data_IF_544018156827
#
_entry.id   IF_544018156827
#
_cell.length_a   1.000
_cell.length_b   1.000
_cell.length_c   1.000
_cell.angle_alpha   90.00
_cell.angle_beta   90.00
_cell.angle_gamma   90.00
#
_symmetry.space_group_name_H-M   'P 1'
#
loop_
_entity.id
_entity.type
_entity.pdbx_description
1 polymer ?
#
# COMPACT_ATOMS: atom_id res chain seq x y z
N UNK A 1 25.22 20.20 -19.00
CA UNK A 1 25.19 19.51 -20.38
C UNK A 1 23.72 20.36 -20.66
N UNK A 2 23.86 20.78 -21.70
CA UNK A 2 22.61 21.65 -22.63
C UNK A 2 21.47 20.40 -23.58
N UNK A 3 20.08 20.80 -23.50
CA UNK A 3 19.36 20.22 -23.73
C UNK A 3 19.58 20.98 -25.85
N UNK A 4 18.89 19.91 -26.64
CA UNK A 4 19.11 20.92 -27.84
C UNK A 4 17.23 21.49 -28.19
N UNK A 5 18.07 22.30 -28.39
CA UNK A 5 16.48 23.51 -28.55
C UNK A 5 16.43 24.83 -27.23
N UNK A 6 17.06 24.51 -26.20
CA UNK A 6 16.79 25.10 -25.05
C UNK A 6 17.52 26.75 -24.93
N UNK A 7 15.77 27.27 -25.10
CA UNK A 7 16.37 29.08 -24.50
C UNK A 7 17.15 29.49 -23.94
N UNK A 8 18.16 30.64 -23.22
CA UNK A 8 18.29 30.99 -22.43
C UNK A 8 17.57 31.50 -20.95
N UNK A 9 16.17 32.22 -21.79
CA UNK A 9 15.18 32.14 -20.40
C UNK A 9 14.69 30.71 -19.95
N UNK A 10 14.48 29.87 -20.93
CA UNK A 10 14.07 28.52 -20.23
C UNK A 10 14.93 28.42 -19.04
N UNK A 11 16.20 28.01 -19.67
CA UNK A 11 17.62 27.07 -19.07
C UNK A 11 17.82 28.23 -17.54
N UNK A 12 17.75 29.85 -18.09
CA UNK A 12 17.39 30.72 -16.66
C UNK A 12 16.54 30.11 -15.85
N UNK A 13 15.08 29.69 -15.92
CA UNK A 13 14.14 29.19 -15.44
C UNK A 13 14.48 28.06 -14.84
N UNK A 14 15.01 27.25 -15.13
CA UNK A 14 14.84 25.92 -15.04
C UNK A 14 16.15 25.94 -13.73
N UNK A 15 17.20 26.57 -13.63
CA UNK A 15 18.33 26.33 -12.64
C UNK A 15 17.71 27.28 -11.72
N UNK A 16 16.56 28.02 -11.54
CA UNK A 16 16.06 29.01 -10.60
C UNK A 16 14.74 27.71 -9.71
N UNK A 17 14.29 27.35 -10.66
CA UNK A 17 13.58 25.71 -10.25
C UNK A 17 14.18 24.79 -9.68
N UNK A 18 15.17 24.65 -10.05
CA UNK A 18 16.15 23.11 -9.34
C UNK A 18 16.91 23.41 -7.87
N UNK A 19 17.09 25.18 -8.22
CA UNK A 19 17.54 25.42 -6.26
C UNK A 19 16.42 25.30 -5.60
N UNK A 20 14.64 25.95 -5.88
CA UNK A 20 13.76 25.16 -5.18
C UNK A 20 13.82 23.63 -5.00
N UNK A 21 13.70 23.04 -5.80
CA UNK A 21 13.68 21.40 -5.94
C UNK A 21 14.68 20.82 -5.15
N UNK A 22 16.11 21.25 -4.86
CA UNK A 22 17.18 21.08 -4.03
C UNK A 22 16.69 21.00 -2.54
N UNK A 23 16.36 22.15 -2.47
CA UNK A 23 15.84 22.73 -0.64
C UNK A 23 14.64 21.81 -0.44
N UNK A 24 13.80 21.83 -1.55
CA UNK A 24 12.59 20.52 -0.78
C UNK A 24 13.19 19.40 -0.63
N UNK A 25 14.22 19.03 -1.66
CA UNK A 25 14.45 17.34 -1.42
C UNK A 25 14.91 17.35 0.05
N UNK A 26 16.45 18.13 0.72
CA UNK A 26 16.81 18.22 1.42
C UNK A 26 15.65 18.48 2.67
N UNK A 27 14.55 19.29 2.87
CA UNK A 27 13.41 19.24 3.51
C UNK A 27 13.02 17.95 4.16
N UNK A 28 13.07 16.85 3.13
CA UNK A 28 11.82 15.59 2.65
C UNK A 28 13.22 14.53 3.85
N UNK A 29 14.25 14.57 3.45
CA UNK A 29 15.04 13.92 3.69
C UNK A 29 15.61 14.24 5.45
N UNK A 30 15.23 15.34 5.88
CA UNK A 30 15.58 15.73 7.35
C UNK A 30 14.42 15.18 8.27
N UNK A 31 12.73 15.48 7.48
CA UNK A 31 11.98 15.19 8.13
C UNK A 31 11.91 13.51 8.01
N UNK A 32 12.13 12.93 7.10
CA UNK A 32 12.21 10.90 7.03
C UNK A 32 13.93 10.81 7.46
N UNK A 33 15.16 11.51 8.19
CA UNK A 33 15.48 11.39 9.43
C UNK A 33 15.13 11.44 10.75
N UNK A 34 13.91 12.69 10.93
CA UNK A 34 13.34 12.60 12.36
C UNK A 34 12.04 11.48 12.42
N UNK A 35 11.36 11.23 11.38
CA UNK A 35 10.55 10.14 11.52
C UNK A 35 11.23 8.51 11.42
N UNK A 36 12.84 8.58 11.27
CA UNK A 36 13.40 7.16 11.69
C UNK A 36 13.77 7.33 13.24
N UNK A 37 14.11 8.28 13.57
CA UNK A 37 14.27 8.44 15.61
C UNK A 37 13.37 8.84 16.55
N UNK A 38 11.74 8.30 15.66
CA UNK A 38 10.99 8.63 17.03
C UNK A 38 11.10 7.31 17.41
N UNK A 39 10.90 6.86 18.84
CA UNK A 39 10.50 5.69 19.70
C UNK A 39 9.78 5.05 19.36
N UNK A 40 9.56 3.93 19.68
CA UNK A 40 8.60 2.31 19.04
C UNK A 40 7.13 3.25 19.34
N UNK A 41 6.46 3.06 18.28
CA UNK A 41 5.01 3.41 18.77
C UNK A 41 4.25 2.55 19.95
N UNK A 42 2.82 2.63 19.93
CA UNK A 42 2.06 2.35 20.60
C UNK A 42 1.94 0.52 20.98
N UNK A 43 2.04 -0.43 21.55
CA UNK A 43 2.04 -1.51 21.72
C UNK A 43 0.23 -2.29 21.12
N UNK A 44 0.57 -2.98 20.15
CA UNK A 44 -0.92 -3.85 20.06
C UNK A 44 -1.71 -3.76 21.23
N UNK A 45 -2.48 -3.60 22.01
CA UNK A 45 -3.39 -3.93 22.64
C UNK A 45 -3.59 -5.22 22.87
N UNK A 46 -3.98 -6.56 21.78
CA UNK A 46 -4.38 -7.34 21.58
C UNK A 46 -3.96 -8.02 20.19
N UNK A 47 -3.45 -9.46 20.81
CA UNK A 47 -3.40 -10.28 19.60
C UNK A 47 -4.36 -10.19 18.36
N UNK A 48 -4.80 -10.02 17.35
CA UNK A 48 -5.94 -9.61 16.69
C UNK A 48 -6.16 -11.06 16.39
N UNK A 49 -7.17 -11.48 15.95
CA UNK A 49 -7.62 -12.87 15.16
C UNK A 49 -8.42 -12.03 13.82
N UNK A 50 -7.60 -13.04 12.79
CA UNK A 50 -8.52 -12.72 11.53
C UNK A 50 -9.05 -13.81 11.16
N UNK A 51 -9.41 -14.23 10.14
CA UNK A 51 -10.64 -14.98 9.24
C UNK A 51 -9.39 -15.66 7.91
N UNK A 52 -8.80 -16.49 8.06
CA UNK A 52 -8.31 -16.57 6.02
C UNK A 52 -8.68 -17.76 5.80
N UNK A 53 -8.07 -18.33 4.87
CA UNK A 53 -7.93 -19.57 3.90
C UNK A 53 -6.71 -20.22 4.28
N UNK A 54 -6.91 -21.00 5.44
CA UNK A 54 -6.06 -22.59 5.48
C UNK A 54 -5.32 -22.85 4.43
N UNK A 55 -4.17 -24.08 4.86
CA UNK A 55 -3.78 -24.57 3.38
C UNK A 55 -4.31 -25.90 2.89
N UNK A 56 -5.28 -26.20 3.69
CA UNK A 56 -6.37 -26.86 3.08
C UNK A 56 -7.38 -26.41 2.00
N UNK A 57 -7.71 -24.93 2.52
CA UNK A 57 -8.22 -24.13 1.68
C UNK A 57 -9.86 -23.59 2.62
N UNK A 58 -9.89 -24.21 3.99
CA UNK A 58 -10.98 -24.40 4.79
C UNK A 58 -10.33 -22.86 5.88
N UNK A 59 -11.74 -22.25 5.89
CA UNK A 59 -11.51 -21.06 7.22
C UNK A 59 -10.57 -21.51 8.11
N UNK A 60 -9.96 -20.50 8.25
CA UNK A 60 -8.98 -20.56 9.47
C UNK A 60 -8.78 -19.79 9.57
N UNK A 61 -8.29 -19.79 11.37
CA UNK A 61 -8.21 -18.52 12.06
C UNK A 61 -6.77 -18.29 12.39
N UNK A 62 -6.11 -17.00 12.23
CA UNK A 62 -5.03 -16.20 12.41
C UNK A 62 -4.68 -15.09 13.08
N UNK A 63 -3.79 -15.58 13.88
CA UNK A 63 -3.61 -14.42 14.74
C UNK A 63 -2.50 -13.58 14.29
N UNK A 64 -2.53 -12.23 14.74
CA UNK A 64 -1.38 -10.92 14.12
C UNK A 64 -0.14 -11.07 14.60
N UNK A 65 0.13 -12.10 15.75
CA UNK A 65 1.48 -12.68 16.10
C UNK A 65 1.66 -13.84 14.55
N UNK A 66 0.89 -14.67 14.26
CA UNK A 66 1.20 -15.72 13.82
C UNK A 66 1.32 -15.02 12.10
N UNK A 67 1.12 -13.84 11.72
CA UNK A 67 1.55 -13.40 10.53
C UNK A 67 3.22 -13.07 10.65
N UNK A 68 3.72 -13.39 11.67
CA UNK A 68 5.20 -13.40 11.53
C UNK A 68 6.09 -14.31 10.88
N UNK A 69 6.62 -14.44 9.90
CA UNK A 69 7.29 -15.45 9.02
C UNK A 69 8.85 -15.56 9.84
N UNK A 70 9.45 -17.29 10.50
CA UNK A 70 10.45 -16.99 11.10
C UNK A 70 11.78 -16.49 10.69
N UNK A 71 12.34 -15.57 11.11
CA UNK A 71 13.18 -14.60 11.18
C UNK A 71 13.36 -12.97 10.53
N UNK A 72 11.69 -13.11 11.20
CA UNK A 72 11.35 -11.26 10.41
C UNK A 72 10.50 -10.94 11.44
N UNK A 73 11.09 -9.47 12.02
CA UNK A 73 10.31 -8.90 13.13
C UNK A 73 9.07 -7.47 12.69
N UNK A 74 8.95 -7.59 11.26
CA UNK A 74 8.45 -6.38 10.68
C UNK A 74 7.02 -7.03 9.83
N UNK A 75 6.02 -6.17 9.86
CA UNK A 75 4.73 -6.68 9.39
C UNK A 75 4.02 -5.20 9.42
N UNK A 76 3.91 -5.19 7.79
CA UNK A 76 3.21 -4.40 6.87
C UNK A 76 1.28 -4.71 7.35
N UNK A 77 0.71 -4.45 7.25
CA UNK A 77 -1.02 -4.56 6.95
C UNK A 77 -1.69 -3.39 6.28
N UNK A 78 -2.02 -4.09 5.40
CA UNK A 78 -3.32 -3.09 4.44
C UNK A 78 -4.72 -3.62 4.68
N UNK A 79 -5.18 -2.21 5.06
CA UNK A 79 -6.83 -2.58 5.48
C UNK A 79 -7.57 -2.45 4.10
N UNK A 80 -7.71 -3.34 3.51
CA UNK A 80 -8.39 -3.28 2.07
C UNK A 80 -9.80 -3.18 2.29
N UNK A 81 -10.22 -1.70 1.66
CA UNK A 81 -11.79 -1.35 2.37
C UNK A 81 -12.93 -2.31 0.95
N UNK A 82 -13.60 -2.62 1.21
CA UNK A 82 -14.56 -3.60 1.20
C UNK A 82 -16.46 -3.23 1.84
N UNK A 83 -17.05 -2.83 1.75
CA UNK A 83 -17.54 -2.35 0.12
C UNK A 83 -17.00 -1.20 -0.93
N UNK A 84 -17.55 -1.02 -1.77
CA UNK A 84 -17.06 0.41 -2.52
C UNK A 84 -18.37 1.43 -2.09
N UNK A 85 -17.43 2.62 -1.73
CA UNK A 85 -18.14 3.69 -1.29
C UNK A 85 -19.15 3.66 -1.98
N UNK A 86 -20.39 4.06 -0.75
CA UNK A 86 -21.66 4.21 -1.53
C UNK A 86 -21.73 5.37 -2.13
N UNK A 87 -22.29 5.36 -3.48
CA UNK A 87 -22.37 6.43 -4.37
C UNK A 87 -21.39 6.44 -5.69
N UNK A 88 -20.21 5.29 -5.65
CA UNK A 88 -19.43 4.69 -6.71
C UNK A 88 -20.36 4.52 -7.67
N UNK A 89 -20.19 5.00 -8.81
CA UNK A 89 -20.83 4.67 -10.45
C UNK A 89 -20.11 4.38 -10.74
N UNK A 90 -18.81 4.26 -11.10
CA UNK A 90 -17.87 4.35 -11.99
C UNK A 90 -17.77 2.30 -12.36
N UNK A 91 -17.87 2.17 -13.59
CA UNK A 91 -17.91 0.74 -13.97
C UNK A 91 -17.17 -0.19 -13.53
N UNK A 92 -17.49 -1.35 -12.65
CA UNK A 92 -16.41 -2.53 -12.09
C UNK A 92 -15.47 -3.08 -12.71
N UNK A 93 -15.28 -4.17 -12.89
CA UNK A 93 -14.00 -4.73 -13.09
C UNK A 93 -14.13 -5.75 -14.64
N UNK A 94 -13.76 -5.78 -15.51
CA UNK A 94 -14.48 -6.47 -16.66
C UNK A 94 -14.01 -7.95 -17.20
N UNK A 95 -14.08 -8.47 -15.87
CA UNK A 95 -13.29 -9.68 -15.77
C UNK A 95 -12.80 -10.28 -14.28
N UNK A 96 -12.70 -11.31 -14.06
CA UNK A 96 -12.20 -11.77 -13.21
C UNK A 96 -12.97 -12.27 -11.84
N UNK A 97 -12.81 -12.27 -10.60
CA UNK A 97 -13.74 -13.39 -9.74
C UNK A 97 -14.42 -11.50 -8.81
N UNK A 98 -14.55 -10.66 -9.05
CA UNK A 98 -14.84 -9.28 -8.29
C UNK A 98 -15.77 -8.74 -9.62
N UNK A 99 -15.60 -9.38 -10.98
CA UNK A 99 -16.76 -8.46 -11.64
C UNK A 99 -17.94 -9.28 -11.99
N UNK A 100 -18.44 -10.77 -11.03
CA UNK A 100 -19.46 -11.20 -10.63
C UNK A 100 -20.43 -10.40 -9.67
N UNK A 101 -19.12 -9.18 -8.84
CA UNK A 101 -19.93 -9.14 -7.68
C UNK A 101 -21.16 -7.60 -8.09
N UNK A 102 -22.57 -7.61 -7.51
CA UNK A 102 -22.63 -6.32 -7.67
C UNK A 102 -21.63 -5.67 -7.02
N UNK A 103 -22.33 -4.14 -8.27
CA UNK A 103 -21.20 -3.13 -7.96
C UNK A 103 -20.83 -2.46 -6.99
N UNK A 104 -21.85 -1.72 -6.17
CA UNK A 104 -22.08 -1.53 -4.74
C UNK A 104 -21.28 -2.70 -3.97
N UNK A 105 -21.34 -3.85 -3.99
CA UNK A 105 -20.25 -5.13 -3.18
C UNK A 105 -18.90 -5.45 -3.88
N UNK A 106 -18.56 -4.54 -4.72
CA UNK A 106 -17.45 -4.60 -5.44
C UNK A 106 -16.30 -3.77 -4.56
N UNK A 107 -15.01 -4.26 -4.38
CA UNK A 107 -13.88 -3.52 -3.74
C UNK A 107 -13.88 -2.20 -3.65
N UNK A 108 -13.14 -1.46 -3.31
CA UNK A 108 -12.52 -0.03 -3.32
C UNK A 108 -12.06 0.09 -4.92
N UNK A 109 -12.12 0.62 -5.69
CA UNK A 109 -11.42 1.31 -6.95
C UNK A 109 -9.42 1.84 -6.43
N UNK A 110 -9.58 2.72 -5.39
CA UNK A 110 -8.27 2.84 -4.86
C UNK A 110 -7.69 2.39 -4.04
N UNK A 111 -8.10 1.56 -3.11
CA UNK A 111 -7.96 0.01 -2.49
C UNK A 111 -7.11 -1.16 -3.66
N UNK A 112 -7.86 -1.47 -4.74
CA UNK A 112 -7.29 -2.20 -5.66
C UNK A 112 -6.42 -1.55 -6.50
N UNK A 113 -6.43 -0.33 -6.51
CA UNK A 113 -5.55 0.23 -7.31
C UNK A 113 -3.57 0.36 -7.03
N UNK A 114 -3.78 0.90 -5.37
CA UNK A 114 -2.90 0.38 -4.48
C UNK A 114 -2.06 -1.25 -4.63
N UNK A 115 -3.33 -2.00 -4.24
CA UNK A 115 -2.49 -3.23 -4.16
C UNK A 115 -1.90 -3.67 -5.29
N UNK A 116 -2.63 -2.94 -6.43
CA UNK A 116 -1.72 -3.94 -7.71
C UNK A 116 -0.85 -3.61 -7.91
N UNK A 117 -0.05 -2.29 -7.19
CA UNK A 117 1.30 -1.36 -6.83
C UNK A 117 2.22 -2.16 -5.98
N UNK A 118 1.39 -2.67 -5.56
CA UNK A 118 2.05 -3.76 -4.11
C UNK A 118 2.57 -5.11 -4.42
N UNK A 119 1.69 -5.42 -5.44
CA UNK A 119 1.62 -6.96 -5.79
C UNK A 119 2.88 -7.35 -6.58
N UNK A 120 3.23 -6.23 -7.76
CA UNK A 120 4.81 -6.21 -8.24
C UNK A 120 6.20 -6.13 -7.49
N UNK A 121 5.95 -5.52 -5.83
CA UNK A 121 6.92 -5.37 -5.01
C UNK A 121 6.90 -6.38 -4.13
N UNK A 122 5.70 -7.54 -3.95
CA UNK A 122 5.28 -8.04 -3.06
C UNK A 122 6.58 -9.10 -2.74
N UNK A 123 7.34 -9.76 -3.80
CA UNK A 123 8.67 -10.38 -4.19
C UNK A 123 10.02 -10.16 -3.06
N UNK A 124 10.19 -8.79 -3.41
CA UNK A 124 11.21 -7.80 -2.98
C UNK A 124 10.76 -7.63 -1.49
N UNK A 125 9.72 -7.17 -1.10
CA UNK A 125 9.43 -6.75 0.23
C UNK A 125 9.79 -7.32 0.84
N UNK A 126 8.97 -9.32 1.09
CA UNK A 126 8.62 -9.90 1.43
C UNK A 126 10.17 -10.73 1.67
N UNK A 127 11.27 -10.05 1.46
CA UNK A 127 12.59 -10.53 1.89
C UNK A 127 12.72 -9.64 3.28
N UNK A 128 12.45 -8.89 3.34
CA UNK A 128 12.92 -7.94 4.34
C UNK A 128 11.51 -7.76 5.74
N UNK A 129 10.39 -7.47 5.18
CA UNK A 129 8.81 -7.59 5.36
C UNK A 129 8.05 -9.20 5.34
N UNK A 130 6.90 -8.64 6.13
CA UNK A 130 5.67 -9.58 6.44
C UNK A 130 4.45 -8.38 5.91
N UNK A 131 4.18 -8.98 4.85
CA UNK A 131 3.11 -8.28 4.04
C UNK A 131 1.76 -9.10 4.06
N UNK A 132 0.65 -8.41 4.59
CA UNK A 132 -0.66 -9.08 4.83
C UNK A 132 -1.44 -7.91 4.18
N UNK A 133 -2.48 -8.53 3.51
CA UNK A 133 -3.72 -7.82 2.99
C UNK A 133 -5.19 -7.88 3.97
N UNK A 134 -5.84 -7.72 4.83
CA UNK A 134 -7.09 -7.53 5.82
C UNK A 134 -7.99 -6.55 4.76
N UNK A 135 -9.53 -7.50 4.82
CA UNK A 135 -10.60 -6.49 4.07
C UNK A 135 -11.70 -7.07 5.10
N UNK A 136 -12.79 -6.54 4.54
CA UNK A 136 -14.29 -6.65 5.85
C UNK A 136 -15.23 -7.81 4.76
N UNK A 137 -14.37 -8.01 4.00
CA UNK A 137 -15.35 -9.12 2.99
C UNK A 137 -15.08 -10.22 3.49
N UNK A 138 -16.55 -11.14 3.19
CA UNK A 138 -17.09 -12.68 3.58
C UNK A 138 -15.81 -13.74 3.19
N UNK A 139 -15.43 -14.61 3.69
CA UNK A 139 -14.71 -16.20 3.24
C UNK A 139 -15.48 -16.48 2.51
N UNK A 140 -16.71 -17.05 3.14
CA UNK A 140 -17.04 -17.92 2.36
C UNK A 140 -18.26 -17.24 1.13
N UNK A 141 -17.46 -17.05 0.20
CA UNK A 141 -18.01 -16.87 -1.01
C UNK A 141 -17.80 -18.01 -2.39
#
# INVERSE_FOLDING_TARGET
MAFPGESTAYRAARDRLLEQEIELRRAMEAVAARRRELPPGGVAPRDYVFRGRGADGAADEVRLSELFAPGKDSLVIYSMMFPRAPGDDRPGPAGGQTALLPLAQGPCPSCTAFLDQLDGAAEHASQHVNLAVAGKAPIER
#
